data_IF_398562404370
#
_entry.id   IF_398562404370
#
_cell.length_a   1.000
_cell.length_b   1.000
_cell.length_c   1.000
_cell.angle_alpha   90.00
_cell.angle_beta   90.00
_cell.angle_gamma   90.00
#
_symmetry.space_group_name_H-M   'P 1'
#
loop_
_entity.id
_entity.type
_entity.pdbx_description
1 polymer ?
#
# COMPACT_ATOMS: atom_id res chain seq x y z
N UNK A 1 9.44 14.10 6.65
CA UNK A 1 11.07 12.48 6.43
C UNK A 1 10.06 11.56 6.18
N UNK A 2 10.71 10.18 5.26
CA UNK A 2 10.46 9.35 5.03
C UNK A 2 10.91 8.51 6.06
N UNK A 3 10.29 7.21 6.95
CA UNK A 3 10.66 6.66 8.22
C UNK A 3 10.46 5.43 7.74
N UNK A 4 11.51 4.60 7.88
CA UNK A 4 11.01 3.04 7.52
C UNK A 4 11.54 2.53 8.87
N UNK A 5 10.33 1.48 9.33
CA UNK A 5 10.90 0.92 10.93
C UNK A 5 11.03 -0.13 10.93
N UNK A 6 12.69 0.09 11.20
CA UNK A 6 13.44 -1.39 11.08
C UNK A 6 13.69 -1.58 12.70
N UNK A 7 12.64 -0.86 13.44
CA UNK A 7 13.04 -1.27 15.35
C UNK A 7 11.74 -1.52 16.05
N UNK A 8 11.59 -1.57 16.60
CA UNK A 8 10.44 -1.53 18.07
C UNK A 8 9.37 -0.27 17.64
N UNK A 9 8.16 0.01 17.44
CA UNK A 9 7.18 0.93 17.47
C UNK A 9 7.44 2.16 18.64
N UNK A 10 7.89 1.61 19.91
CA UNK A 10 8.03 1.82 21.08
C UNK A 10 9.55 2.79 21.13
N UNK A 11 10.27 2.55 19.90
CA UNK A 11 12.11 3.28 19.80
C UNK A 11 11.96 3.85 19.01
N UNK A 12 10.95 3.68 17.89
CA UNK A 12 10.77 4.64 17.00
C UNK A 12 9.98 6.17 17.43
N UNK A 13 8.75 5.80 18.12
CA UNK A 13 8.23 6.98 18.67
C UNK A 13 8.95 7.94 19.41
N UNK A 14 9.80 7.18 20.72
CA UNK A 14 10.70 8.14 21.52
C UNK A 14 11.70 8.64 20.47
N UNK A 15 12.47 8.39 19.64
CA UNK A 15 13.19 8.82 18.76
C UNK A 15 13.02 10.15 17.63
N UNK A 16 11.56 9.91 17.24
CA UNK A 16 11.14 10.75 16.85
C UNK A 16 10.51 11.82 17.84
N UNK A 17 9.65 12.13 19.15
CA UNK A 17 9.43 12.80 20.02
C UNK A 17 10.91 13.67 20.40
N UNK A 18 12.26 12.97 20.49
CA UNK A 18 12.64 13.91 20.74
C UNK A 18 13.60 14.55 19.57
N UNK A 19 13.21 13.82 18.18
CA UNK A 19 14.10 15.00 17.03
C UNK A 19 13.24 15.74 16.57
N UNK A 20 11.88 15.90 16.68
CA UNK A 20 10.59 16.47 16.06
C UNK A 20 11.04 18.11 16.79
N UNK A 21 9.84 18.99 16.76
CA UNK A 21 8.90 18.43 15.53
C UNK A 21 8.89 18.86 13.91
N UNK A 22 8.07 17.78 13.65
CA UNK A 22 7.95 17.99 11.96
C UNK A 22 6.98 18.64 11.16
N UNK A 23 6.93 19.59 11.25
CA UNK A 23 6.10 20.86 11.06
C UNK A 23 5.13 20.28 9.35
N UNK A 24 5.97 20.34 8.47
CA UNK A 24 6.01 19.35 7.11
C UNK A 24 5.60 18.41 7.53
N UNK A 25 5.50 17.27 8.32
CA UNK A 25 4.92 15.92 8.28
C UNK A 25 6.45 14.48 8.31
N UNK A 26 5.52 13.71 8.37
CA UNK A 26 6.20 12.54 8.61
C UNK A 26 5.70 11.20 8.29
N UNK A 27 6.68 10.10 6.98
CA UNK A 27 5.65 9.45 6.22
C UNK A 27 6.19 8.02 7.31
N UNK A 28 5.47 6.85 7.98
CA UNK A 28 5.66 5.87 8.39
C UNK A 28 5.10 5.40 7.10
N UNK A 29 6.48 4.81 6.74
CA UNK A 29 6.14 3.78 5.61
C UNK A 29 5.52 2.25 5.48
N UNK A 30 4.65 1.49 4.61
CA UNK A 30 4.46 0.50 4.55
C UNK A 30 3.99 -0.15 6.34
N UNK A 31 3.42 0.85 6.88
CA UNK A 31 2.86 0.66 8.01
C UNK A 31 1.82 -0.29 8.63
N UNK A 32 2.28 -1.39 9.26
CA UNK A 32 1.56 -2.63 10.01
C UNK A 32 1.70 -3.10 11.45
N UNK A 33 1.83 -1.82 12.12
CA UNK A 33 1.81 -1.40 13.63
C UNK A 33 0.54 -1.86 13.94
N UNK A 34 0.61 -1.22 15.13
CA UNK A 34 -0.63 -1.96 16.08
C UNK A 34 -1.74 -0.67 16.23
N UNK A 35 -3.02 -1.02 16.41
CA UNK A 35 -3.59 0.75 16.14
C UNK A 35 -3.69 1.36 17.44
N UNK A 36 -3.15 0.72 18.82
CA UNK A 36 -2.83 1.63 19.46
C UNK A 36 -1.99 2.63 19.73
N UNK A 37 -0.73 2.30 18.70
CA UNK A 37 0.26 3.47 18.79
C UNK A 37 0.04 4.39 17.34
N UNK A 38 -0.89 4.30 16.61
CA UNK A 38 -1.71 5.34 15.64
C UNK A 38 -1.70 6.57 16.40
N UNK A 39 -2.53 7.20 17.86
CA UNK A 39 -2.11 8.32 18.11
C UNK A 39 -1.18 9.12 18.73
N UNK A 40 0.06 8.49 18.97
CA UNK A 40 1.25 8.95 18.87
C UNK A 40 1.96 9.03 17.72
N UNK A 41 1.74 8.56 17.27
CA UNK A 41 2.29 9.02 15.53
C UNK A 41 1.67 9.95 15.05
N UNK A 42 0.52 9.83 14.90
CA UNK A 42 -0.42 11.12 14.64
C UNK A 42 0.01 12.31 15.17
N UNK A 43 -0.02 12.22 16.55
CA UNK A 43 0.96 13.88 17.26
C UNK A 43 1.54 13.87 17.34
N UNK A 44 2.66 13.15 16.35
CA UNK A 44 3.90 13.50 15.78
C UNK A 44 3.74 13.87 14.12
N UNK A 45 2.57 14.64 13.49
CA UNK A 45 2.59 14.40 12.38
C UNK A 45 2.95 13.56 11.49
N UNK A 46 2.71 12.26 11.91
CA UNK A 46 2.56 10.99 10.87
C UNK A 46 1.33 10.74 9.91
N UNK A 47 1.97 10.66 8.36
CA UNK A 47 0.79 9.89 7.55
C UNK A 47 1.35 8.66 7.78
N UNK A 48 0.77 7.51 7.11
CA UNK A 48 0.55 6.37 7.11
C UNK A 48 0.62 5.94 5.70
N UNK A 49 1.40 5.15 5.08
CA UNK A 49 1.33 4.79 3.61
C UNK A 49 0.72 2.89 3.98
N UNK A 50 -0.06 2.60 3.22
CA UNK A 50 -0.47 1.03 3.31
C UNK A 50 0.34 0.39 1.92
N UNK A 51 0.78 -0.37 2.11
CA UNK A 51 1.23 -1.30 0.57
C UNK A 51 0.23 -2.98 0.94
N UNK A 52 0.83 -3.26 -0.45
CA UNK A 52 0.23 -5.05 0.05
C UNK A 52 0.31 -5.86 0.62
N UNK A 53 1.42 -5.52 1.61
CA UNK A 53 1.72 -6.55 2.94
C UNK A 53 0.24 -6.28 4.16
N UNK A 54 -0.16 -5.07 3.74
CA UNK A 54 -1.68 -5.45 4.67
C UNK A 54 -2.53 -6.36 4.46
N UNK A 55 -2.54 -7.28 3.19
CA UNK A 55 -3.84 -7.96 3.01
C UNK A 55 -3.48 -9.57 3.54
N UNK A 56 -2.23 -10.38 4.01
CA UNK A 56 -1.78 -11.02 4.44
C UNK A 56 -2.13 -11.13 5.93
N UNK A 57 -2.56 -9.88 6.26
CA UNK A 57 -2.92 -9.47 8.61
C UNK A 57 -4.20 -10.05 8.58
N UNK A 58 -4.17 -10.52 9.57
CA UNK A 58 -5.86 -10.45 9.92
C UNK A 58 -6.95 -9.67 9.94
N UNK A 59 -7.74 -9.62 9.18
CA UNK A 59 -8.69 -8.63 9.02
C UNK A 59 -9.05 -7.82 10.27
N UNK A 60 -9.18 -8.45 11.36
CA UNK A 60 -9.66 -7.61 12.40
C UNK A 60 -8.91 -6.52 13.02
N UNK A 61 -7.62 -6.74 13.13
CA UNK A 61 -6.08 -6.14 13.07
C UNK A 61 -6.09 -4.92 12.09
N UNK A 62 -6.05 -5.15 11.00
CA UNK A 62 -6.11 -4.72 9.68
C UNK A 62 -7.43 -3.55 9.54
N UNK A 63 -8.71 -3.54 9.70
CA UNK A 63 -9.85 -3.45 10.34
C UNK A 63 -9.23 -2.19 11.37
N UNK A 64 -9.05 -2.40 12.92
CA UNK A 64 -8.91 -1.60 13.84
C UNK A 64 -7.69 -1.18 13.51
N UNK A 65 -6.71 -0.84 12.65
CA UNK A 65 -5.62 0.18 12.81
C UNK A 65 -5.78 1.09 11.55
N UNK A 66 -7.08 0.47 10.81
CA UNK A 66 -7.23 1.46 9.63
C UNK A 66 -8.41 2.11 10.10
N UNK A 67 -8.96 1.80 10.91
CA UNK A 67 -10.22 2.99 11.63
C UNK A 67 -9.84 3.57 12.77
N UNK A 68 -8.65 3.72 13.33
CA UNK A 68 -8.03 4.76 13.95
C UNK A 68 -7.02 5.45 13.49
N UNK A 69 -6.17 5.53 11.90
CA UNK A 69 -6.09 6.09 11.26
C UNK A 69 -6.66 7.39 10.80
N UNK A 70 -6.74 8.71 11.10
CA UNK A 70 -7.82 9.78 10.53
C UNK A 70 -7.30 9.57 9.09
N UNK A 71 -8.68 9.71 8.37
CA UNK A 71 -8.26 9.79 6.51
C UNK A 71 -7.43 10.64 5.84
N UNK A 72 -7.47 11.96 6.66
CA UNK A 72 -6.21 12.90 6.08
C UNK A 72 -4.92 12.66 5.94
N UNK A 73 -5.06 11.54 6.94
CA UNK A 73 -3.52 11.10 6.94
C UNK A 73 -3.04 9.66 6.72
N UNK A 74 -4.08 9.23 5.71
CA UNK A 74 -3.85 7.38 5.05
C UNK A 74 -3.43 8.20 3.57
N UNK A 75 -1.65 7.20 3.10
CA UNK A 75 -1.11 7.60 1.54
C UNK A 75 -1.86 5.87 1.38
N UNK A 76 -1.54 5.52 -0.06
CA UNK A 76 -1.46 4.31 -0.53
C UNK A 76 -0.02 4.13 -1.04
N UNK A 77 0.14 3.04 -1.51
CA UNK A 77 1.52 2.66 -2.40
C UNK A 77 1.61 0.96 -2.56
N UNK A 78 2.63 0.40 -3.72
CA UNK A 78 2.49 -0.42 -4.23
C UNK A 78 3.50 -1.07 -3.02
N UNK A 79 4.86 -0.53 -2.64
CA UNK A 79 6.01 -1.17 -2.09
C UNK A 79 6.93 -2.06 -3.64
N UNK A 80 6.11 -2.00 -5.36
CA UNK A 80 7.31 -2.80 -5.89
C UNK A 80 8.79 -2.35 -6.30
N UNK A 81 9.31 -3.83 -5.98
CA UNK A 81 8.89 -4.47 -6.71
C UNK A 81 8.38 -5.76 -5.30
N UNK A 82 8.50 -5.28 -4.21
CA UNK A 82 7.54 -6.32 -3.37
C UNK A 82 6.41 -5.95 -2.82
N UNK A 83 6.12 -6.36 -1.63
CA UNK A 83 4.46 -6.76 -1.11
C UNK A 83 3.43 -6.87 -2.13
N UNK A 84 3.81 -8.11 -2.80
CA UNK A 84 2.70 -8.10 -4.01
C UNK A 84 1.80 -8.40 -3.57
N UNK A 85 0.00 -8.36 -3.50
CA UNK A 85 -1.01 -8.19 -3.47
C UNK A 85 -1.14 -9.70 -2.98
N UNK A 86 -1.98 -10.47 -2.13
CA UNK A 86 -2.29 -11.53 -2.53
C UNK A 86 -3.78 -11.81 -3.30
N UNK A 87 -3.60 -11.97 -4.12
CA UNK A 87 -4.96 -12.10 -4.96
C UNK A 87 -4.57 -12.94 -5.62
N UNK A 88 -5.85 -13.26 -6.62
CA UNK A 88 -5.70 -14.63 -7.83
C UNK A 88 -4.54 -13.70 -9.17
N UNK A 89 -4.45 -14.51 -9.73
CA UNK A 89 -2.99 -13.89 -10.92
C UNK A 89 -4.31 -13.21 -12.29
N UNK A 90 -4.89 -13.12 -12.15
CA UNK A 90 -5.94 -13.05 -13.26
C UNK A 90 -6.14 -11.31 -12.67
N UNK A 91 -5.70 -11.05 -11.53
CA UNK A 91 -6.04 -9.54 -10.98
C UNK A 91 -4.93 -8.73 -10.89
N UNK A 92 -3.95 -9.35 -11.30
CA UNK A 92 -2.47 -9.08 -11.00
C UNK A 92 -1.81 -8.06 -12.16
N UNK A 93 -1.13 -6.85 -11.95
CA UNK A 93 -0.45 -6.49 -13.20
C UNK A 93 0.88 -7.04 -12.70
N UNK A 94 1.55 -7.99 -14.09
CA UNK A 94 2.68 -8.86 -14.25
C UNK A 94 4.12 -7.82 -14.52
N UNK A 95 5.09 -8.25 -13.90
CA UNK A 95 6.52 -7.28 -14.48
C UNK A 95 6.88 -8.37 -15.90
N UNK A 96 6.99 -6.99 -16.95
CA UNK A 96 7.65 -7.96 -18.17
C UNK A 96 9.07 -8.79 -17.68
N UNK A 97 9.05 -9.68 -18.28
CA UNK A 97 10.56 -10.21 -18.20
C UNK A 97 10.70 -10.98 -16.60
N UNK A 98 9.74 -11.08 -15.46
CA UNK A 98 9.75 -11.50 -14.42
C UNK A 98 10.41 -13.13 -14.63
N UNK A 99 11.79 -13.61 -14.07
CA UNK A 99 12.14 -14.78 -13.99
C UNK A 99 11.12 -15.56 -13.28
N UNK A 100 10.98 -15.35 -12.11
CA UNK A 100 9.57 -16.21 -11.64
C UNK A 100 8.62 -16.62 -12.07
N UNK A 101 7.98 -16.33 -13.80
CA UNK A 101 6.95 -16.15 -13.88
C UNK A 101 6.73 -17.52 -14.64
N UNK A 102 6.21 -18.72 -14.68
CA UNK A 102 6.06 -19.68 -15.12
C UNK A 102 6.07 -18.85 -17.06
N UNK A 103 6.91 -19.93 -17.94
CA UNK A 103 7.03 -19.80 -18.57
C UNK A 103 6.24 -20.01 -20.00
N UNK A 104 4.93 -20.66 -19.94
CA UNK A 104 3.87 -21.01 -19.97
C UNK A 104 2.91 -19.70 -20.10
N UNK A 105 2.90 -18.75 -18.99
CA UNK A 105 2.20 -17.51 -19.37
C UNK A 105 2.61 -16.40 -20.38
N UNK A 106 3.67 -16.68 -21.01
CA UNK A 106 4.69 -15.71 -22.29
C UNK A 106 4.29 -16.38 -23.50
N UNK A 107 3.95 -17.96 -23.28
CA UNK A 107 3.81 -18.44 -25.05
C UNK A 107 2.05 -18.37 -25.65
N UNK A 108 1.33 -18.00 -25.02
CA UNK A 108 0.24 -17.29 -25.48
C UNK A 108 -0.04 -15.63 -25.60
N UNK A 109 0.70 -15.17 -26.50
CA UNK A 109 1.35 -13.88 -26.42
C UNK A 109 -0.01 -12.63 -26.02
N UNK A 110 0.30 -12.09 -24.54
CA UNK A 110 -0.57 -11.32 -23.81
C UNK A 110 0.42 -9.90 -24.61
N UNK A 111 0.07 -9.46 -25.63
CA UNK A 111 0.75 -8.22 -25.94
C UNK A 111 -0.43 -7.49 -24.51
N UNK A 112 0.15 -6.67 -24.14
CA UNK A 112 -0.21 -5.15 -23.01
C UNK A 112 -1.62 -4.64 -22.72
N UNK A 113 -2.05 -4.79 -21.79
CA UNK A 113 -3.43 -4.18 -21.53
C UNK A 113 -4.76 -4.84 -22.35
N UNK A 114 -5.77 -5.60 -21.55
CA UNK A 114 -6.88 -5.78 -22.28
C UNK A 114 -7.62 -6.82 -20.97
N UNK A 115 -8.86 -6.05 -20.17
CA UNK A 115 -9.93 -6.70 -19.99
C UNK A 115 -10.39 -8.38 -20.58
N UNK A 116 -10.23 -9.35 -19.81
CA UNK A 116 -10.84 -10.39 -20.41
C UNK A 116 -11.87 -10.80 -19.37
N UNK A 117 -13.39 -10.69 -19.28
CA UNK A 117 -13.94 -11.88 -19.32
C UNK A 117 -14.19 -13.11 -20.08
N UNK A 118 -14.12 -13.85 -19.65
CA UNK A 118 -14.61 -15.23 -20.02
C UNK A 118 -14.66 -16.30 -19.04
N UNK A 119 -15.52 -16.75 -19.09
CA UNK A 119 -15.95 -17.94 -18.53
C UNK A 119 -15.49 -19.74 -18.94
N UNK A 120 -14.85 -20.07 -18.00
CA UNK A 120 -15.07 -21.15 -17.70
C UNK A 120 -13.86 -21.96 -16.52
N UNK A 121 -14.20 -22.56 -15.64
CA UNK A 121 -14.03 -23.74 -14.63
C UNK A 121 -12.32 -23.54 -14.57
N UNK A 122 -11.61 -23.04 -13.40
CA UNK A 122 -10.76 -24.22 -12.93
C UNK A 122 -10.48 -23.16 -11.71
N UNK A 123 -11.04 -23.54 -10.57
CA UNK A 123 -10.55 -22.84 -9.40
C UNK A 123 -8.97 -23.38 -8.91
N UNK A 124 -8.14 -22.92 -9.01
CA UNK A 124 -6.79 -22.72 -8.83
C UNK A 124 -6.86 -21.81 -7.35
N UNK A 125 -6.58 -22.27 -6.17
CA UNK A 125 -6.18 -21.39 -4.95
C UNK A 125 -4.89 -20.81 -5.34
N UNK A 126 -5.73 -19.60 -4.56
CA UNK A 126 -4.49 -18.49 -4.37
C UNK A 126 -3.51 -18.96 -3.72
N UNK A 127 -3.24 -20.15 -2.85
CA UNK A 127 -2.25 -20.87 -2.51
C UNK A 127 -1.05 -21.45 -3.41
N UNK A 128 -1.01 -21.01 -4.65
CA UNK A 128 0.29 -21.69 -5.66
C UNK A 128 1.03 -20.42 -6.12
N UNK A 129 0.70 -18.85 -6.24
CA UNK A 129 1.70 -18.33 -6.66
C UNK A 129 3.64 -18.56 -5.79
N UNK A 130 4.02 -18.34 -7.34
CA UNK A 130 5.35 -18.40 -6.73
C UNK A 130 6.47 -17.43 -5.68
N UNK A 131 6.54 -17.72 -4.50
CA UNK A 131 6.66 -17.10 -3.64
C UNK A 131 7.90 -15.29 -3.77
N UNK A 132 8.92 -15.50 -4.96
CA UNK A 132 9.51 -14.72 -5.60
C UNK A 132 8.80 -13.72 -6.32
N UNK A 133 7.50 -13.85 -7.13
CA UNK A 133 7.29 -13.13 -8.08
C UNK A 133 7.26 -11.24 -7.53
N UNK A 134 7.67 -10.85 -8.72
CA UNK A 134 7.69 -9.07 -8.38
C UNK A 134 6.16 -8.83 -8.79
N UNK A 135 6.55 -7.93 -7.58
CA UNK A 135 5.22 -6.65 -7.83
C UNK A 135 5.68 -5.25 -8.86
N UNK A 136 3.88 -5.15 -9.42
CA UNK A 136 4.33 -4.26 -9.99
C UNK A 136 3.64 -2.90 -9.93
N UNK A 137 4.44 -1.74 -9.82
CA UNK A 137 3.68 -0.12 -9.28
C UNK A 137 2.39 -0.32 -9.54
N UNK A 138 1.82 -0.67 -11.01
CA UNK A 138 0.43 -0.26 -11.25
C UNK A 138 -0.57 -1.23 -10.50
N UNK A 139 0.25 -2.58 -9.67
CA UNK A 139 -1.09 -2.97 -8.65
C UNK A 139 -1.37 -2.14 -7.05
N UNK A 140 -1.17 -0.97 -7.12
CA UNK A 140 -1.38 -0.08 -6.24
C UNK A 140 -3.41 0.09 -6.31
N UNK A 141 -3.93 -0.12 -6.99
CA UNK A 141 -5.60 -0.03 -7.29
C UNK A 141 -6.08 -1.13 -6.33
N UNK A 142 -5.32 -2.34 -6.27
CA UNK A 142 -5.45 -3.77 -5.49
C UNK A 142 -5.46 -3.52 -3.99
N UNK A 143 -4.50 -2.25 -3.58
CA UNK A 143 -4.23 -2.05 -2.39
C UNK A 143 -5.42 -1.18 -2.33
N UNK A 144 -5.75 -0.10 -2.79
CA UNK A 144 -6.90 0.60 -2.82
C UNK A 144 -8.53 0.10 -3.08
N UNK A 145 -8.92 -0.97 -3.80
CA UNK A 145 -9.75 -1.31 -3.47
C UNK A 145 -10.00 -1.93 -2.27
N UNK A 146 -8.85 -3.30 -1.77
CA UNK A 146 -8.70 -3.44 -0.36
C UNK A 146 -8.80 -2.29 1.07
N UNK A 147 -8.41 -1.34 1.00
CA UNK A 147 -7.95 -0.41 2.12
C UNK A 147 -9.51 0.26 1.71
N UNK A 148 -10.41 0.45 0.76
CA UNK A 148 -11.48 1.09 1.04
C UNK A 148 -12.37 0.66 0.92
N UNK A 149 -12.33 -1.17 0.62
CA UNK A 149 -13.31 -2.39 1.50
C UNK A 149 -13.28 -2.14 3.04
N UNK A 150 -12.08 -2.46 3.49
CA UNK A 150 -12.10 -2.23 4.85
C UNK A 150 -12.36 -0.63 5.95
N UNK A 151 -11.96 0.49 5.59
CA UNK A 151 -13.03 1.34 5.36
C UNK A 151 -14.20 1.94 5.64
N UNK A 152 -15.00 1.25 4.45
CA UNK A 152 -16.38 1.24 4.26
C UNK A 152 -16.52 2.63 3.42
N UNK A 153 -15.72 3.15 2.58
CA UNK A 153 -15.83 4.10 1.60
C UNK A 153 -15.71 3.50 0.09
N UNK A 154 -15.83 4.42 -0.51
CA UNK A 154 -16.13 4.28 -2.19
C UNK A 154 -14.19 4.54 -2.68
N UNK A 155 -13.93 3.79 -3.53
CA UNK A 155 -12.89 3.32 -3.98
C UNK A 155 -12.14 5.20 -4.53
N UNK A 156 -12.90 5.96 -4.80
CA UNK A 156 -13.37 6.91 -5.46
C UNK A 156 -12.51 8.14 -4.49
N UNK A 157 -13.50 8.33 -3.19
CA UNK A 157 -13.50 8.93 -2.38
C UNK A 157 -11.82 8.66 -1.28
N UNK A 158 -11.27 7.35 -1.30
CA UNK A 158 -10.48 6.73 -0.14
C UNK A 158 -8.80 7.41 -1.49
N UNK A 159 -9.26 7.18 -3.10
CA UNK A 159 -8.53 7.92 -4.02
C UNK A 159 -7.99 9.14 -3.88
N UNK A 160 -9.25 10.08 -4.48
CA UNK A 160 -9.29 11.53 -3.61
C UNK A 160 -8.16 11.90 -2.20
N UNK A 161 -8.75 11.14 -1.45
CA UNK A 161 -8.16 11.64 0.06
C UNK A 161 -6.85 11.27 -0.09
N UNK A 162 -6.12 10.01 -0.24
CA UNK A 162 -4.22 9.75 -0.40
C UNK A 162 -4.31 10.56 -1.28
N UNK A 163 -4.27 10.54 -2.67
CA UNK A 163 -4.06 11.92 -3.33
C UNK A 163 -3.91 13.24 -2.99
N UNK A 164 -4.57 13.51 -2.28
CA UNK A 164 -4.70 15.15 -1.47
C UNK A 164 -3.76 14.95 -0.31
N UNK A 165 -3.62 13.72 0.49
CA UNK A 165 -2.68 13.90 1.24
C UNK A 165 -1.33 13.73 1.25
N UNK A 166 -0.75 12.93 -0.55
CA UNK A 166 0.03 12.97 -0.60
C UNK A 166 0.73 14.66 -1.49
N UNK A 167 0.33 14.99 -2.13
CA UNK A 167 0.03 16.35 -2.53
C UNK A 167 0.49 17.34 -1.12
N UNK A 168 -0.15 17.68 -0.02
CA UNK A 168 0.22 17.83 0.98
C UNK A 168 1.29 17.86 1.85
N UNK A 169 1.81 16.20 1.58
CA UNK A 169 3.21 15.96 2.75
C UNK A 169 4.03 16.14 1.60
N UNK A 170 4.06 15.83 0.11
CA UNK A 170 5.43 16.26 -0.36
C UNK A 170 5.46 17.41 -1.48
N UNK A 171 4.25 18.47 -1.36
CA UNK A 171 4.83 19.57 -1.66
C UNK A 171 5.10 20.51 -0.89
N UNK A 172 6.85 20.38 -0.49
CA UNK A 172 7.37 20.95 0.46
C UNK A 172 8.36 22.08 -0.44
N UNK A 173 9.15 23.11 -0.04
CA UNK A 173 9.94 24.20 -0.76
C UNK A 173 11.20 23.58 -1.09
N UNK A 174 11.00 23.40 -3.01
CA UNK A 174 12.30 22.81 -3.45
C UNK A 174 11.81 21.04 -3.88
N UNK A 175 10.59 20.76 -3.90
CA UNK A 175 9.28 19.29 -4.23
C UNK A 175 9.05 19.66 -5.24
N UNK A 176 9.46 19.20 -6.57
CA UNK A 176 8.46 18.99 -7.74
C UNK A 176 7.51 18.48 -7.80
N UNK A 177 7.01 18.36 -6.78
CA UNK A 177 5.15 18.29 -6.94
C UNK A 177 4.28 20.16 -6.22
N UNK A 178 3.77 20.00 -7.44
CA UNK A 178 3.48 21.74 -7.55
C UNK A 178 2.87 22.22 -5.72
N UNK A 179 2.64 23.39 -5.60
CA UNK A 179 1.77 23.31 -4.65
C UNK A 179 0.36 23.98 -5.59
N UNK A 180 -0.26 22.81 -5.08
CA UNK A 180 -2.07 23.19 -5.78
C UNK A 180 -3.03 24.04 -5.29
#
# INVERSE_FOLDING_TARGET
>A
ALVNVCVSLLQCINILRDIGPFPDGLLLHSYLGSAEMVPEFVKSGAYFSLSGYIMPMKVQKANKMLKTIPLERILLESDAPDALPHLELSSLFLVDKDPSLPQEIFAHGRTTASNVSTSSDTSRDASSLPKDMLNHPANIHNVLDYVANLLEISKEELAEISYKNSIRLFSYQGSKVALG
#
